data_IF_751911226121
#
_entry.id   IF_751911226121
#
_cell.length_a   1.000
_cell.length_b   1.000
_cell.length_c   1.000
_cell.angle_alpha   90.00
_cell.angle_beta   90.00
_cell.angle_gamma   90.00
#
_symmetry.space_group_name_H-M   'P 1'
#
loop_
_entity.id
_entity.type
_entity.pdbx_description
1 polymer ?
#
# COMPACT_ATOMS: atom_id res chain seq x y z
N UNK A 1 4.90 -50.85 20.16
CA UNK A 1 4.65 -50.42 20.55
C UNK A 1 5.14 -49.21 20.86
N UNK A 2 5.12 -48.78 20.61
CA UNK A 2 5.72 -47.62 20.90
C UNK A 2 5.97 -46.94 20.27
N UNK A 3 6.10 -45.85 19.71
CA UNK A 3 6.65 -45.27 18.25
C UNK A 3 5.19 -44.76 18.09
N UNK A 4 4.59 -44.23 18.51
CA UNK A 4 3.39 -43.85 17.74
C UNK A 4 3.67 -41.85 18.17
N UNK A 5 4.03 -41.45 19.42
CA UNK A 5 3.95 -40.03 19.63
C UNK A 5 4.94 -39.35 19.03
N UNK A 6 5.69 -39.70 17.30
CA UNK A 6 5.56 -38.68 16.68
C UNK A 6 5.34 -37.61 15.95
N UNK A 7 4.43 -38.28 15.29
CA UNK A 7 3.26 -37.36 14.71
C UNK A 7 2.54 -35.89 15.34
N UNK A 8 2.71 -35.85 16.63
CA UNK A 8 1.56 -34.99 17.76
C UNK A 8 2.51 -33.66 16.97
N UNK A 9 3.92 -33.82 16.95
CA UNK A 9 5.21 -32.52 17.17
C UNK A 9 4.73 -32.13 15.76
N UNK A 10 4.59 -32.68 14.69
CA UNK A 10 4.52 -32.01 13.39
C UNK A 10 3.50 -30.45 13.28
N UNK A 11 2.09 -30.88 13.69
CA UNK A 11 1.36 -29.99 13.87
C UNK A 11 1.51 -28.85 14.63
N UNK A 12 2.42 -28.59 15.28
CA UNK A 12 2.37 -27.40 15.68
C UNK A 12 3.06 -26.18 15.21
N UNK A 13 3.83 -27.11 14.26
CA UNK A 13 4.38 -25.63 13.65
C UNK A 13 3.86 -24.89 12.81
N UNK A 14 2.76 -25.38 12.04
CA UNK A 14 2.10 -24.73 11.47
C UNK A 14 0.85 -23.63 11.91
N UNK A 15 1.41 -23.86 13.04
CA UNK A 15 -0.45 -22.44 13.84
C UNK A 15 0.77 -20.86 13.69
N UNK A 16 2.20 -20.82 14.01
CA UNK A 16 3.18 -20.22 13.74
C UNK A 16 2.96 -19.50 12.62
N UNK A 17 2.91 -20.21 11.77
CA UNK A 17 2.97 -19.07 10.45
C UNK A 17 1.91 -18.35 9.99
N UNK A 18 0.67 -18.59 10.25
CA UNK A 18 -0.62 -17.72 9.58
C UNK A 18 -0.75 -16.85 11.16
N UNK A 19 0.52 -16.67 12.08
CA UNK A 19 0.55 -14.76 12.75
C UNK A 19 1.25 -14.10 11.96
N UNK A 20 1.89 -14.24 10.94
CA UNK A 20 2.86 -12.81 10.47
C UNK A 20 2.45 -12.46 9.01
N UNK A 21 1.05 -12.84 8.96
CA UNK A 21 0.54 -12.57 7.73
C UNK A 21 -0.54 -11.04 7.79
N UNK A 22 -0.78 -10.68 9.32
CA UNK A 22 -1.77 -9.56 10.02
C UNK A 22 -1.24 -8.22 9.23
N UNK A 23 -0.21 -8.28 8.12
CA UNK A 23 0.13 -6.95 8.33
C UNK A 23 -0.37 -5.69 7.51
N UNK A 24 -0.77 -4.58 7.33
CA UNK A 24 -1.39 -3.86 6.95
C UNK A 24 -2.24 -3.45 5.28
N UNK A 25 -3.41 -4.14 5.06
CA UNK A 25 -4.02 -3.84 4.23
C UNK A 25 -3.95 -3.08 3.38
N UNK A 26 -3.98 -2.41 2.14
CA UNK A 26 -3.94 -1.38 1.55
C UNK A 26 -5.74 -0.81 1.40
N UNK A 27 -5.45 0.48 1.86
CA UNK A 27 -7.12 1.04 1.56
C UNK A 27 -8.04 0.81 0.11
N UNK A 28 -7.27 1.01 -0.86
CA UNK A 28 -7.52 0.68 -1.91
C UNK A 28 -6.09 0.11 -2.83
N UNK A 29 -6.39 -0.49 -3.59
CA UNK A 29 -5.55 -1.11 -4.75
C UNK A 29 -5.49 -0.66 -6.21
N UNK A 30 -5.01 -0.29 -7.16
CA UNK A 30 -5.29 0.51 -8.21
C UNK A 30 -4.13 -0.20 -9.23
N UNK A 31 -5.04 -0.63 -10.40
CA UNK A 31 -3.94 -0.94 -11.67
C UNK A 31 -3.84 -0.01 -12.27
N UNK A 32 -2.52 0.39 -13.05
CA UNK A 32 -1.88 1.29 -13.99
C UNK A 32 -1.24 0.77 -15.45
N UNK A 33 -1.28 1.53 -16.59
CA UNK A 33 -0.41 1.12 -17.76
C UNK A 33 0.86 1.86 -17.56
N UNK A 34 1.48 2.23 -16.30
CA UNK A 34 2.39 3.20 -16.32
C UNK A 34 3.46 2.75 -15.66
N UNK A 35 4.60 3.07 -15.53
CA UNK A 35 5.64 2.50 -14.81
C UNK A 35 5.54 3.43 -13.59
N UNK A 36 6.10 3.00 -12.69
CA UNK A 36 5.98 3.47 -10.93
C UNK A 36 6.73 4.62 -11.29
N UNK A 37 7.97 5.07 -12.07
CA UNK A 37 8.20 6.32 -12.35
C UNK A 37 7.41 7.00 -13.06
N UNK A 38 6.40 6.67 -14.11
CA UNK A 38 5.63 7.61 -14.56
C UNK A 38 4.75 8.09 -14.19
N UNK A 39 4.07 7.52 -13.03
CA UNK A 39 2.94 7.09 -12.28
C UNK A 39 3.47 8.19 -11.64
N UNK A 40 4.90 7.95 -10.57
CA UNK A 40 5.21 9.36 -9.29
C UNK A 40 5.20 10.76 -10.11
N UNK A 41 5.61 10.50 -11.11
CA UNK A 41 5.94 12.23 -11.95
C UNK A 41 4.55 12.67 -11.85
N UNK A 42 3.49 11.90 -12.53
CA UNK A 42 1.98 12.49 -12.43
C UNK A 42 1.51 12.96 -10.76
N UNK A 43 1.60 12.47 -10.23
CA UNK A 43 1.39 11.88 -8.79
C UNK A 43 1.65 13.12 -8.00
N UNK A 44 3.35 13.32 -8.18
CA UNK A 44 3.56 13.97 -6.93
C UNK A 44 3.55 15.64 -7.30
N UNK A 45 3.26 16.19 -8.11
CA UNK A 45 2.61 17.76 -8.88
C UNK A 45 1.26 17.79 -8.44
N UNK A 46 0.80 16.51 -8.51
CA UNK A 46 -1.47 17.31 -8.11
C UNK A 46 -1.09 17.24 -6.45
N UNK A 47 -0.26 16.20 -5.77
CA UNK A 47 0.07 16.40 -4.35
C UNK A 47 0.05 17.64 -3.94
N UNK A 48 1.37 18.55 -4.59
CA UNK A 48 1.68 19.66 -4.70
C UNK A 48 0.88 21.10 -4.81
N UNK A 49 0.23 20.31 -5.70
CA UNK A 49 -1.41 21.51 -5.88
C UNK A 49 -2.26 21.50 -4.87
N UNK A 50 -2.58 20.46 -4.18
CA UNK A 50 -3.05 20.52 -3.09
C UNK A 50 -2.47 20.76 -1.82
N UNK A 51 -1.70 21.65 -1.72
CA UNK A 51 -1.02 21.63 -0.66
C UNK A 51 -0.32 20.82 0.66
N UNK A 52 -0.10 19.56 -0.30
CA UNK A 52 0.65 18.49 0.14
C UNK A 52 2.32 18.56 0.08
N UNK A 53 2.26 17.82 1.35
CA UNK A 53 4.50 17.54 1.02
C UNK A 53 5.01 16.39 0.99
N UNK A 54 4.84 16.10 -0.45
CA UNK A 54 4.88 14.32 -0.50
C UNK A 54 6.39 14.03 -0.45
N UNK A 55 6.73 12.97 0.00
CA UNK A 55 7.69 12.50 0.34
C UNK A 55 7.96 10.90 -0.17
N UNK A 56 9.14 11.46 -1.46
CA UNK A 56 9.23 10.09 -2.06
C UNK A 56 10.33 9.40 -2.22
N UNK A 57 10.34 7.83 -2.25
CA UNK A 57 11.20 7.06 -2.01
C UNK A 57 11.72 6.16 -2.90
N UNK A 58 12.50 5.40 -2.91
CA UNK A 58 12.17 4.11 -3.72
C UNK A 58 13.14 3.79 -4.97
N UNK A 59 12.78 3.06 -6.13
CA UNK A 59 13.78 3.08 -7.30
C UNK A 59 12.74 2.81 -8.33
N UNK A 60 13.57 2.41 -9.38
CA UNK A 60 12.36 2.27 -10.89
C UNK A 60 11.33 1.18 -10.87
N UNK A 61 11.69 0.25 -9.69
CA UNK A 61 10.80 -0.83 -9.40
C UNK A 61 9.74 -0.98 -8.82
N UNK A 62 10.21 0.12 -7.55
CA UNK A 62 9.00 0.40 -6.84
C UNK A 62 9.29 1.93 -6.29
N UNK A 63 7.83 2.72 -6.35
CA UNK A 63 8.30 4.00 -5.45
C UNK A 63 7.58 4.07 -3.85
N UNK A 64 7.52 4.72 -3.29
CA UNK A 64 6.45 4.87 -2.31
C UNK A 64 6.57 6.41 -1.92
N UNK A 65 5.16 6.86 -1.46
CA UNK A 65 4.64 8.51 -1.57
C UNK A 65 4.18 8.56 -0.54
N UNK A 66 5.00 9.36 0.58
CA UNK A 66 4.04 9.51 1.89
C UNK A 66 3.47 10.80 2.21
N UNK A 67 3.05 10.94 2.37
CA UNK A 67 2.28 12.55 3.03
C UNK A 67 1.78 12.35 4.25
N UNK A 68 2.67 13.16 5.10
CA UNK A 68 2.28 13.09 6.94
C UNK A 68 1.04 14.21 6.94
N UNK A 69 0.41 13.76 7.70
CA UNK A 69 -0.97 14.86 8.61
C UNK A 69 -0.39 15.37 9.82
N UNK A 70 -0.80 16.69 10.38
CA UNK A 70 -0.46 16.70 11.08
C UNK A 70 -1.68 16.75 12.75
N UNK A 71 -2.64 15.83 11.94
CA UNK A 71 -3.53 14.95 13.29
C UNK A 71 -3.73 13.95 12.87
N UNK A 72 -3.71 13.41 11.90
CA UNK A 72 -3.97 11.86 11.66
C UNK A 72 -2.41 10.86 11.24
N UNK A 73 -3.16 9.81 11.05
CA UNK A 73 -1.86 8.57 10.80
C UNK A 73 -1.46 9.26 9.16
N UNK A 74 -0.13 9.45 8.16
CA UNK A 74 -0.17 9.05 7.53
C UNK A 74 -0.29 8.42 6.24
N UNK A 75 -0.36 9.30 5.19
CA UNK A 75 -1.22 8.32 3.92
C UNK A 75 0.25 7.94 2.88
N UNK A 76 0.34 6.88 2.75
CA UNK A 76 1.13 6.11 2.16
C UNK A 76 1.17 5.59 0.58
N UNK A 77 1.29 5.62 -0.30
CA UNK A 77 1.24 5.17 -1.69
C UNK A 77 2.18 4.53 -2.08
N UNK A 78 2.15 2.93 -2.52
CA UNK A 78 3.22 2.39 -3.18
C UNK A 78 2.70 1.94 -4.37
N UNK A 79 3.99 1.99 -5.37
CA UNK A 79 3.60 1.86 -6.74
C UNK A 79 4.70 0.67 -7.35
N UNK A 80 4.37 -0.61 -7.58
CA UNK A 80 5.55 -1.29 -7.86
C UNK A 80 4.97 -1.61 -9.43
N UNK A 81 6.56 -2.10 -10.31
CA UNK A 81 6.24 -2.65 -11.40
C UNK A 81 5.33 -3.84 -11.63
N UNK A 82 4.85 -3.90 -12.69
CA UNK A 82 3.72 -5.27 -12.94
C UNK A 82 4.48 -5.54 -14.47
N UNK A 83 3.97 -6.48 -14.88
CA UNK A 83 4.45 -7.13 -16.46
C UNK A 83 4.08 -5.97 -17.61
N UNK A 84 2.56 -5.41 -17.38
CA UNK A 84 2.17 -4.40 -18.14
C UNK A 84 2.10 -2.89 -17.06
N UNK A 85 2.71 -2.33 -16.58
CA UNK A 85 2.54 -1.38 -15.93
C UNK A 85 2.61 -1.25 -15.10
N UNK A 86 1.92 -1.32 -13.79
CA UNK A 86 2.34 -0.93 -12.30
C UNK A 86 0.96 -1.32 -11.46
N UNK A 87 1.40 -1.75 -10.03
CA UNK A 87 0.39 -1.97 -9.51
C UNK A 87 -0.16 -0.85 -8.50
N UNK A 88 -0.62 -0.55 -7.92
CA UNK A 88 -0.47 1.18 -7.45
C UNK A 88 -1.54 0.66 -5.76
N UNK A 89 -0.84 1.23 -4.60
CA UNK A 89 -1.58 0.53 -3.26
C UNK A 89 -1.36 1.60 -2.53
N UNK A 90 -2.77 2.12 -2.05
CA UNK A 90 -3.20 3.45 -1.49
C UNK A 90 -3.24 2.77 0.12
N UNK A 91 -2.29 2.95 1.36
CA UNK A 91 -2.63 2.88 2.63
C UNK A 91 -3.18 3.89 3.23
N UNK A 92 -4.30 4.50 3.62
CA UNK A 92 -5.67 5.54 4.49
C UNK A 92 -5.92 5.36 4.81
N UNK A 93 -5.91 5.97 6.39
CA UNK A 93 -6.57 5.50 7.43
C UNK A 93 -7.74 6.58 7.11
N UNK A 94 -9.06 5.53 7.26
CA UNK A 94 -10.16 6.49 6.59
C UNK A 94 -10.75 6.76 8.38
N UNK A 95 -11.45 7.86 8.50
CA UNK A 95 -12.27 8.38 9.55
C UNK A 95 -13.82 7.99 9.29
N UNK A 96 -14.88 8.03 10.59
CA UNK A 96 -16.25 7.42 9.80
C UNK A 96 -16.52 8.19 9.03
N UNK A 97 -16.81 9.80 9.06
CA UNK A 97 -17.11 11.05 8.23
C UNK A 97 -16.55 10.62 6.72
N UNK A 98 -15.61 10.17 6.54
CA UNK A 98 -14.62 10.64 5.27
C UNK A 98 -15.24 9.05 4.80
N UNK A 99 -16.08 8.09 5.24
CA UNK A 99 -16.29 6.71 4.51
C UNK A 99 -16.94 6.69 3.02
N UNK A 100 -17.64 8.13 2.93
CA UNK A 100 -18.18 7.99 1.30
C UNK A 100 -17.90 8.97 0.47
N UNK A 101 -16.65 9.77 0.82
CA UNK A 101 -16.19 10.49 -0.37
C UNK A 101 -14.54 10.09 -0.33
N UNK A 102 -13.88 10.02 -1.86
CA UNK A 102 -12.37 10.10 -1.77
C UNK A 102 -11.97 11.12 -1.02
N UNK A 103 -11.05 10.42 -0.75
CA UNK A 103 -9.81 12.23 -0.03
C UNK A 103 -9.34 12.65 -1.64
N UNK A 104 -8.69 13.78 -1.66
CA UNK A 104 -8.31 14.42 -1.94
C UNK A 104 -6.57 13.43 -2.39
N UNK A 105 -5.86 13.04 -1.75
CA UNK A 105 -5.41 12.20 -1.92
C UNK A 105 -5.70 11.00 -2.90
N UNK A 106 -6.46 10.48 -2.58
CA UNK A 106 -7.46 9.00 -3.60
C UNK A 106 -7.31 9.33 -4.62
N UNK A 107 -8.35 11.08 -4.86
CA UNK A 107 -8.45 11.68 -6.22
C UNK A 107 -7.55 11.50 -7.31
N UNK A 108 -6.41 12.30 -6.29
CA UNK A 108 -4.98 12.32 -7.01
C UNK A 108 -4.35 11.50 -7.77
N UNK A 109 -4.61 10.10 -6.93
CA UNK A 109 -4.11 8.95 -7.17
C UNK A 109 -4.97 8.42 -8.54
N UNK A 110 -6.24 8.23 -8.46
CA UNK A 110 -7.09 8.02 -9.24
C UNK A 110 -7.03 8.76 -10.37
N UNK A 111 -6.61 10.12 -10.58
CA UNK A 111 -6.07 10.88 -12.57
C UNK A 111 -4.57 10.34 -12.63
N UNK A 112 -3.89 9.67 -11.91
CA UNK A 112 -2.94 9.51 -12.43
C UNK A 112 -2.47 7.91 -13.13
N UNK A 113 -3.60 7.17 -12.93
CA UNK A 113 -3.85 5.73 -13.37
C UNK A 113 -3.78 5.92 -15.22
#
# INVERSE_FOLDING_TARGET
>A
MRRVCVPAVMLASWLLAGCVSSANDPTLTLLTDKSPEQYVDCLVPKLKDKEMSPVVSGSARSYRVVVSSKVAVDTVLETHRAQDGGNVYLYERQLLASTFKPSSFERAAQECL
#
